data_IF_578042945249
#
_entry.id   IF_578042945249
#
_cell.length_a   1.000
_cell.length_b   1.000
_cell.length_c   1.000
_cell.angle_alpha   90.00
_cell.angle_beta   90.00
_cell.angle_gamma   90.00
#
_symmetry.space_group_name_H-M   'P 1'
#
loop_
_entity.id
_entity.type
_entity.pdbx_description
1 polymer ?
#
# COMPACT_ATOMS: atom_id res chain seq x y z
N UNK A 1 7.98 9.88 10.34
CA UNK A 1 7.59 8.81 9.66
C UNK A 1 6.66 9.08 8.63
N UNK A 2 7.08 8.32 7.71
CA UNK A 2 5.94 7.67 6.75
C UNK A 2 5.27 6.43 6.81
N UNK A 3 4.16 6.86 5.96
CA UNK A 3 2.67 5.87 6.14
C UNK A 3 2.21 5.71 4.89
N UNK A 4 2.42 4.71 4.27
CA UNK A 4 2.07 4.26 2.98
C UNK A 4 0.89 3.49 2.61
N UNK A 5 0.24 3.24 3.62
CA UNK A 5 -1.20 2.84 3.82
C UNK A 5 -1.87 3.48 5.02
N UNK A 6 -2.90 4.19 4.38
CA UNK A 6 -3.70 4.99 5.66
C UNK A 6 -5.16 5.28 4.24
N UNK A 7 -6.11 4.80 4.63
CA UNK A 7 -7.68 5.01 4.19
C UNK A 7 -8.24 6.67 4.76
N UNK A 8 -7.55 7.38 4.74
CA UNK A 8 -7.77 8.50 5.07
C UNK A 8 -8.96 9.56 4.40
N UNK A 9 -8.83 9.25 3.02
CA UNK A 9 -9.99 9.94 2.31
C UNK A 9 -11.54 9.45 2.49
N UNK A 10 -12.51 10.64 3.11
CA UNK A 10 -13.73 10.60 3.66
C UNK A 10 -14.40 9.93 2.74
N UNK A 11 -15.16 8.90 3.45
CA UNK A 11 -16.57 8.42 2.53
C UNK A 11 -16.42 7.94 1.23
N UNK A 12 -15.13 7.46 1.03
CA UNK A 12 -14.69 6.75 -0.19
C UNK A 12 -14.88 5.30 0.10
N UNK A 13 -14.60 4.32 1.00
CA UNK A 13 -14.68 3.26 1.32
C UNK A 13 -15.26 2.88 2.33
N UNK A 14 -14.15 2.04 3.57
CA UNK A 14 -14.75 1.56 4.93
C UNK A 14 -13.70 2.36 6.23
N UNK A 15 -12.47 3.50 5.34
CA UNK A 15 -11.95 4.48 5.71
C UNK A 15 -12.85 5.32 6.95
N UNK A 16 -12.07 6.76 6.61
CA UNK A 16 -12.63 7.89 7.41
C UNK A 16 -13.51 7.93 7.13
N UNK A 17 -15.14 8.32 7.53
CA UNK A 17 -16.36 8.52 7.23
C UNK A 17 -17.15 10.07 7.36
N UNK A 18 -15.92 10.68 7.53
CA UNK A 18 -16.14 12.59 7.43
C UNK A 18 -15.64 12.95 7.49
N UNK A 19 -14.68 14.23 7.06
CA UNK A 19 -13.98 15.61 6.69
C UNK A 19 -13.45 15.90 8.25
N UNK A 20 -14.45 15.94 9.24
CA UNK A 20 -13.69 15.74 10.89
C UNK A 20 -12.97 14.85 11.17
N UNK A 21 -13.86 13.34 10.94
CA UNK A 21 -12.64 12.44 11.15
C UNK A 21 -11.15 12.17 10.70
N UNK A 22 -11.30 12.56 9.05
CA UNK A 22 -9.62 12.78 8.33
C UNK A 22 -8.99 13.94 8.83
N UNK A 23 -9.39 15.07 9.68
CA UNK A 23 -9.00 15.73 10.14
C UNK A 23 -8.18 15.79 11.62
N UNK A 24 -9.24 14.67 12.20
CA UNK A 24 -9.17 14.05 13.36
C UNK A 24 -7.44 13.15 13.15
N UNK A 25 -7.83 12.08 12.46
CA UNK A 25 -6.69 11.13 11.99
C UNK A 25 -5.86 11.77 11.65
N UNK A 26 -5.34 13.45 10.67
CA UNK A 26 -4.43 14.10 10.67
C UNK A 26 -3.68 14.82 12.06
N UNK A 27 -4.51 15.35 12.62
CA UNK A 27 -4.12 15.61 13.75
C UNK A 27 -3.08 14.05 14.57
N UNK A 28 -3.58 13.35 15.04
CA UNK A 28 -3.15 11.78 15.70
C UNK A 28 -1.85 11.32 14.69
N UNK A 29 -1.65 11.17 13.46
CA UNK A 29 -0.39 11.15 12.67
C UNK A 29 0.38 12.22 12.36
N UNK A 30 0.21 13.62 12.36
CA UNK A 30 1.01 14.38 12.96
C UNK A 30 2.10 14.40 14.30
N UNK A 31 0.82 14.64 15.58
CA UNK A 31 1.03 13.71 16.78
C UNK A 31 1.95 12.91 17.08
N UNK A 32 2.21 11.68 16.10
CA UNK A 32 2.74 10.99 16.00
C UNK A 32 3.82 10.52 15.65
N UNK A 33 4.06 11.89 14.80
CA UNK A 33 5.66 12.39 14.00
C UNK A 33 5.37 11.48 12.55
N UNK A 34 4.22 11.61 12.08
CA UNK A 34 3.95 11.07 10.81
C UNK A 34 3.92 12.30 10.21
N UNK A 35 4.97 12.47 8.74
CA UNK A 35 4.87 13.76 7.95
C UNK A 35 4.76 13.19 6.98
N UNK A 36 4.10 11.99 5.95
CA UNK A 36 3.46 11.83 5.04
C UNK A 36 2.70 10.55 4.96
N UNK A 37 1.93 10.88 4.16
CA UNK A 37 0.82 9.75 4.07
C UNK A 37 0.61 9.82 2.75
N UNK A 38 0.08 8.29 2.61
CA UNK A 38 -0.11 8.18 1.20
C UNK A 38 -1.44 7.71 1.33
N UNK A 39 -2.68 8.17 0.67
CA UNK A 39 -3.87 7.75 0.92
C UNK A 39 -4.51 6.77 -0.13
N UNK A 40 -4.57 5.60 0.52
CA UNK A 40 -5.18 4.82 0.04
C UNK A 40 -6.09 3.45 -0.58
N UNK A 41 -7.56 4.67 -0.85
CA UNK A 41 -8.37 3.84 -0.77
C UNK A 41 -8.73 2.47 -1.29
N UNK A 42 -9.25 1.46 -1.01
CA UNK A 42 -9.98 0.31 -1.61
C UNK A 42 -10.00 0.03 -3.31
N UNK A 43 -9.41 -1.17 -3.51
CA UNK A 43 -10.20 -1.19 -5.12
C UNK A 43 -10.85 -2.66 -5.00
N UNK A 44 -12.10 -2.56 -4.97
CA UNK A 44 -12.91 -3.80 -4.56
C UNK A 44 -14.36 -3.96 -5.05
N UNK A 45 -14.81 -5.05 -5.13
CA UNK A 45 -15.93 -5.77 -5.30
C UNK A 45 -17.35 -4.21 -4.76
N UNK A 46 -16.92 -3.86 -3.53
CA UNK A 46 -17.56 -3.16 -2.49
C UNK A 46 -17.21 -1.91 -3.14
N UNK A 47 -15.91 -1.23 -3.32
CA UNK A 47 -15.58 -0.06 -4.07
C UNK A 47 -15.04 0.37 -4.89
N UNK A 48 -15.57 1.10 -5.85
CA UNK A 48 -14.65 1.29 -6.78
C UNK A 48 -13.68 2.26 -6.84
N UNK A 49 -12.36 2.37 -7.62
CA UNK A 49 -11.68 3.32 -7.49
C UNK A 49 -11.54 4.33 -8.29
N UNK A 50 -11.44 5.68 -8.08
CA UNK A 50 -11.46 6.38 -9.06
C UNK A 50 -10.44 7.48 -8.77
N UNK A 51 -9.49 7.50 -9.15
CA UNK A 51 -8.54 8.37 -9.23
C UNK A 51 -8.49 9.94 -9.78
N UNK A 52 -8.75 10.37 -10.33
CA UNK A 52 -8.95 11.66 -10.79
C UNK A 52 -9.82 12.56 -9.73
N UNK A 53 -10.85 11.75 -9.16
CA UNK A 53 -11.97 11.91 -7.62
C UNK A 53 -11.18 12.31 -6.69
N UNK A 54 -10.10 11.09 -6.30
CA UNK A 54 -9.45 11.06 -5.17
C UNK A 54 -8.12 12.29 -5.28
N UNK A 55 -7.74 12.26 -6.18
CA UNK A 55 -6.34 13.53 -6.51
C UNK A 55 -7.42 14.75 -6.18
N UNK A 56 -8.29 15.43 -6.67
CA UNK A 56 -9.39 15.73 -6.55
C UNK A 56 -9.77 16.30 -4.94
N UNK A 57 -9.32 14.94 -4.20
CA UNK A 57 -9.78 15.18 -2.74
C UNK A 57 -8.47 15.55 -2.21
N UNK A 58 -7.46 15.36 -2.58
CA UNK A 58 -5.84 15.58 -1.60
C UNK A 58 -5.42 17.54 -1.52
N UNK A 59 -6.52 18.11 -2.24
CA UNK A 59 -6.20 19.29 -1.87
C UNK A 59 -6.66 20.10 -0.78
N UNK A 60 -7.94 19.46 -0.49
CA UNK A 60 -8.88 19.90 0.77
C UNK A 60 -7.75 18.70 1.95
N UNK A 61 -7.50 17.62 1.91
CA UNK A 61 -6.98 16.95 2.26
C UNK A 61 -5.16 17.96 2.98
N UNK A 62 -4.57 18.37 2.02
CA UNK A 62 -3.57 19.08 2.65
C UNK A 62 -4.04 20.42 3.60
N UNK A 63 -5.60 21.53 3.29
CA UNK A 63 -5.86 22.31 4.23
C UNK A 63 -6.03 21.64 5.45
N UNK A 64 -6.57 20.32 6.21
CA UNK A 64 -7.50 19.71 7.06
C UNK A 64 -5.70 19.11 7.64
N UNK A 65 -4.83 18.98 6.87
CA UNK A 65 -3.87 17.55 7.22
C UNK A 65 -3.25 18.26 8.23
N UNK A 66 -2.61 19.25 9.13
CA UNK A 66 -2.19 19.39 10.30
C UNK A 66 -0.50 19.66 9.88
N UNK A 67 0.11 19.73 8.43
CA UNK A 67 1.62 19.97 7.99
C UNK A 67 2.03 18.95 7.43
N UNK A 68 1.30 17.25 7.22
CA UNK A 68 1.46 16.39 6.54
C UNK A 68 1.29 16.53 5.15
N UNK A 69 2.54 15.73 4.14
CA UNK A 69 1.98 15.89 2.96
C UNK A 69 1.27 14.54 2.73
N UNK A 70 0.65 14.83 1.08
CA UNK A 70 -0.19 13.79 1.08
C UNK A 70 -0.01 13.14 -0.52
N UNK A 71 -0.02 11.83 -0.74
CA UNK A 71 0.02 11.24 -1.82
C UNK A 71 -1.09 10.15 -1.69
N UNK A 72 -1.15 9.92 -3.45
CA UNK A 72 -2.79 9.01 -3.85
C UNK A 72 -1.98 7.62 -4.16
N UNK A 73 -2.42 6.54 -3.60
CA UNK A 73 -2.48 5.02 -3.89
C UNK A 73 -3.42 4.12 -4.41
N UNK A 74 -3.26 3.16 -3.79
CA UNK A 74 -4.64 1.97 -4.07
C UNK A 74 -4.03 1.26 -2.87
N UNK A 75 -5.02 0.53 -2.34
CA UNK A 75 -5.31 -0.61 -1.93
C UNK A 75 -5.97 -2.20 -2.43
N UNK A 76 -5.32 -2.31 -3.23
CA UNK A 76 -5.97 -2.63 -4.56
C UNK A 76 -5.90 -4.29 -4.47
N UNK A 77 -7.10 -4.27 -4.30
CA UNK A 77 -7.64 -6.36 -3.91
C UNK A 77 -7.68 -7.09 -5.47
N UNK A 78 -6.65 -8.26 -4.86
CA UNK A 78 -6.24 -9.10 -6.00
C UNK A 78 -7.65 -9.91 -6.42
N UNK A 79 -8.08 -9.40 -8.08
CA UNK A 79 -8.98 -10.27 -8.75
C UNK A 79 -8.74 -10.11 -9.84
N UNK A 80 -9.18 -10.93 -10.79
CA UNK A 80 -8.89 -11.06 -12.17
C UNK A 80 -9.30 -10.19 -12.92
N UNK A 81 -10.65 -9.30 -12.48
CA UNK A 81 -10.67 -7.72 -13.35
C UNK A 81 -9.98 -6.96 -12.80
N UNK A 82 -9.31 -6.91 -11.29
CA UNK A 82 -8.36 -5.39 -11.08
C UNK A 82 -7.60 -5.72 -12.33
N UNK A 83 -7.03 -7.21 -12.09
CA UNK A 83 -5.54 -6.91 -12.48
C UNK A 83 -5.59 -6.80 -13.94
N UNK A 84 -6.50 -7.34 -14.92
CA UNK A 84 -6.42 -6.89 -16.27
C UNK A 84 -6.77 -5.78 -16.18
N UNK A 85 -7.55 -4.20 -15.46
CA UNK A 85 -7.14 -3.36 -16.01
C UNK A 85 -6.09 -2.66 -15.05
N UNK A 86 -5.50 -3.20 -14.57
CA UNK A 86 -4.24 -2.71 -14.05
C UNK A 86 -3.13 -2.74 -15.23
N UNK A 87 -3.03 -4.05 -15.79
CA UNK A 87 -2.11 -4.26 -16.79
C UNK A 87 -2.12 -3.38 -17.98
N UNK A 88 -3.78 -3.00 -18.33
CA UNK A 88 -3.91 -1.78 -19.68
C UNK A 88 -3.76 -0.24 -18.53
N UNK A 89 -4.09 -0.55 -17.77
CA UNK A 89 -3.75 1.38 -17.09
C UNK A 89 -3.08 1.25 -15.59
N UNK A 90 -1.74 0.74 -15.83
CA UNK A 90 -0.41 0.86 -14.77
C UNK A 90 -0.33 1.86 -13.81
N UNK A 91 -0.47 3.05 -14.33
CA UNK A 91 -0.73 4.41 -13.27
C UNK A 91 -1.47 4.66 -12.68
N UNK A 92 -3.22 3.52 -12.94
CA UNK A 92 -4.05 4.08 -12.32
C UNK A 92 -4.37 3.64 -11.07
N UNK A 93 -3.96 2.65 -10.09
CA UNK A 93 -3.41 2.22 -8.67
C UNK A 93 -2.12 2.39 -8.59
N UNK A 94 -1.67 2.92 -9.13
CA UNK A 94 -0.04 2.86 -8.54
C UNK A 94 -0.04 3.92 -7.50
N UNK A 95 1.61 4.37 -6.56
CA UNK A 95 1.44 4.96 -5.68
C UNK A 95 1.81 6.54 -6.15
N UNK A 96 1.16 7.32 -6.65
CA UNK A 96 1.43 8.39 -7.37
C UNK A 96 1.84 8.15 -8.92
N UNK A 97 3.53 9.15 -9.46
CA UNK A 97 3.46 8.58 -10.64
C UNK A 97 4.49 7.42 -10.58
N UNK A 98 4.74 6.60 -9.91
CA UNK A 98 6.15 5.20 -9.68
C UNK A 98 5.08 4.42 -10.33
N UNK A 99 6.00 3.45 -9.79
CA UNK A 99 5.59 1.71 -10.44
C UNK A 99 5.10 1.12 -9.07
N UNK A 100 5.39 1.53 -8.44
CA UNK A 100 4.58 0.59 -7.04
C UNK A 100 3.13 0.33 -6.64
N UNK A 101 2.47 -0.44 -6.38
CA UNK A 101 1.42 -1.13 -6.03
C UNK A 101 0.99 -2.15 -4.93
N UNK A 102 -0.02 -1.41 -3.73
CA UNK A 102 -0.24 -2.47 -2.70
C UNK A 102 -1.65 -3.20 -3.34
N UNK A 103 -1.06 -4.55 -2.96
CA UNK A 103 -2.02 -5.61 -3.24
C UNK A 103 -2.29 -5.97 -2.06
N UNK A 104 -3.41 -6.50 -2.01
CA UNK A 104 -4.33 -6.90 -0.86
C UNK A 104 -4.98 -8.07 -1.34
N UNK A 105 -4.67 -9.30 -0.32
CA UNK A 105 -5.23 -10.83 -0.65
C UNK A 105 -6.72 -11.24 -0.19
N UNK A 106 -7.22 -12.08 -1.24
CA UNK A 106 -8.21 -12.32 0.03
C UNK A 106 -8.02 -13.60 1.12
N UNK A 107 -8.55 -14.20 2.17
CA UNK A 107 -8.36 -15.09 2.76
C UNK A 107 -8.49 -16.80 1.80
N UNK A 108 -9.12 -16.58 0.77
CA UNK A 108 -9.92 -17.47 0.14
C UNK A 108 -8.87 -17.58 -1.48
N UNK A 109 -7.97 -16.80 -1.50
CA UNK A 109 -7.19 -16.64 -2.83
C UNK A 109 -6.52 -18.25 -3.05
N UNK A 110 -6.65 -18.58 -3.71
CA UNK A 110 -5.70 -19.68 -4.61
C UNK A 110 -3.91 -18.97 -5.11
N UNK A 111 -2.95 -19.54 -4.27
CA UNK A 111 -1.57 -18.95 -4.47
C UNK A 111 -1.24 -19.37 -5.47
N UNK A 112 -1.27 -20.36 -6.20
CA UNK A 112 -1.52 -20.75 -7.87
C UNK A 112 -1.49 -18.99 -8.67
N UNK A 113 -2.71 -18.69 -8.68
CA UNK A 113 -3.54 -17.82 -9.53
C UNK A 113 -2.26 -16.44 -8.96
N UNK A 114 -2.63 -16.22 -7.47
CA UNK A 114 -1.41 -15.09 -6.81
C UNK A 114 -0.47 -14.77 -7.42
N UNK A 115 0.33 -16.09 -7.65
CA UNK A 115 1.70 -16.18 -8.24
C UNK A 115 2.02 -15.24 -9.71
N UNK A 116 0.76 -16.07 -10.06
CA UNK A 116 0.62 -15.45 -11.38
C UNK A 116 0.58 -14.24 -11.78
N UNK A 117 -0.74 -13.93 -11.30
CA UNK A 117 -1.12 -12.26 -11.10
C UNK A 117 0.31 -11.68 -10.81
N UNK A 118 0.64 -11.88 -9.73
CA UNK A 118 2.04 -10.74 -9.58
C UNK A 118 2.92 -10.47 -10.42
N UNK A 119 3.28 -11.68 -10.87
CA UNK A 119 4.41 -12.45 -12.43
C UNK A 119 3.84 -11.71 -13.18
N UNK A 120 2.62 -11.52 -13.43
CA UNK A 120 1.99 -10.28 -14.98
C UNK A 120 2.00 -9.04 -14.42
N UNK A 121 1.85 -8.34 -13.50
CA UNK A 121 2.15 -7.02 -13.22
C UNK A 121 3.80 -7.04 -13.19
N UNK A 122 4.36 -7.68 -12.56
CA UNK A 122 6.14 -7.61 -12.63
C UNK A 122 6.39 -7.45 -13.42
N UNK A 123 5.88 -8.61 -14.83
CA UNK A 123 6.44 -8.36 -16.25
C UNK A 123 6.35 -7.00 -16.86
N UNK A 124 4.94 -6.32 -16.24
CA UNK A 124 4.78 -5.16 -16.86
C UNK A 124 5.09 -3.85 -16.42
N UNK A 125 6.12 -4.21 -15.40
CA UNK A 125 6.67 -2.50 -14.59
C UNK A 125 6.68 -2.74 -13.68
N UNK A 126 5.21 -3.27 -12.89
CA UNK A 126 4.65 -3.24 -11.87
C UNK A 126 5.45 -3.68 -10.65
N UNK A 127 5.67 -2.81 -9.85
CA UNK A 127 6.27 -3.76 -8.42
C UNK A 127 4.90 -3.80 -7.84
N UNK A 128 5.07 -4.76 -7.19
CA UNK A 128 3.74 -5.63 -6.13
C UNK A 128 4.27 -5.12 -4.72
N UNK A 129 3.42 -4.55 -3.68
CA UNK A 129 3.76 -4.53 -2.57
C UNK A 129 2.50 -5.32 -1.60
N UNK A 130 2.90 -5.89 -1.23
CA UNK A 130 1.80 -7.66 -0.70
C UNK A 130 1.85 -6.74 0.74
N UNK A 131 0.25 -6.23 0.72
CA UNK A 131 0.16 -5.98 2.58
C UNK A 131 -0.40 -6.52 3.35
N UNK A 132 -0.14 -6.57 4.51
CA UNK A 132 -0.36 -7.18 5.37
C UNK A 132 -0.62 -8.71 5.83
N UNK A 133 0.51 -9.33 5.19
CA UNK A 133 0.33 -10.81 4.96
C UNK A 133 -0.08 -11.49 6.51
N UNK A 134 0.76 -11.37 7.64
CA UNK A 134 0.21 -11.39 8.54
C UNK A 134 -1.35 -11.32 9.32
N UNK A 135 -1.73 -11.29 8.65
CA UNK A 135 -3.15 -11.09 8.66
C UNK A 135 -4.12 -11.90 7.67
N UNK A 136 -3.47 -12.48 6.62
CA UNK A 136 -4.39 -13.19 5.78
C UNK A 136 -4.62 -14.91 6.23
N UNK A 137 -5.38 -15.14 6.64
CA UNK A 137 -5.66 -16.49 7.41
C UNK A 137 -5.03 -17.86 6.73
N UNK A 138 -4.52 -18.07 5.46
CA UNK A 138 -4.13 -18.89 4.64
C UNK A 138 -2.45 -18.50 4.82
N UNK A 139 -1.83 -17.75 4.67
CA UNK A 139 -0.47 -17.17 4.87
C UNK A 139 -0.18 -17.49 6.36
N UNK A 140 -1.18 -17.09 7.28
CA UNK A 140 -0.84 -17.53 8.46
C UNK A 140 -0.59 -19.43 8.71
N UNK A 141 -1.30 -19.93 8.13
CA UNK A 141 -0.97 -21.59 8.15
C UNK A 141 -0.01 -21.72 7.09
N UNK A 142 0.86 -21.12 6.08
CA UNK A 142 2.11 -21.37 5.94
C UNK A 142 2.80 -20.05 5.21
N UNK A 143 3.35 -19.55 6.20
CA UNK A 143 4.33 -18.32 6.08
C UNK A 143 5.40 -18.24 5.42
N UNK A 144 6.15 -19.50 4.82
CA UNK A 144 7.12 -19.48 3.98
C UNK A 144 6.57 -19.40 2.60
N UNK A 145 5.19 -19.33 2.33
CA UNK A 145 4.35 -18.79 1.07
C UNK A 145 5.55 -17.31 0.89
N UNK A 146 5.24 -16.32 1.67
CA UNK A 146 5.83 -14.86 2.17
C UNK A 146 7.29 -14.75 1.74
N UNK A 147 8.16 -15.68 2.18
CA UNK A 147 9.20 -15.43 1.69
C UNK A 147 9.80 -16.39 -0.22
N UNK A 148 8.64 -16.59 -0.35
CA UNK A 148 8.51 -17.43 -1.72
C UNK A 148 8.09 -15.76 -2.72
N UNK A 149 6.86 -15.19 -2.32
CA UNK A 149 6.34 -13.69 -3.12
C UNK A 149 8.12 -12.57 -2.56
N UNK A 150 8.56 -12.88 -1.73
CA UNK A 150 9.98 -11.98 -1.72
C UNK A 150 10.73 -12.13 -2.24
N UNK A 151 11.32 -13.88 -2.87
CA UNK A 151 12.01 -14.28 -3.89
C UNK A 151 11.15 -14.08 -5.30
N UNK A 152 10.52 -13.94 -5.22
CA UNK A 152 9.56 -13.74 -6.76
C UNK A 152 9.65 -12.08 -6.89
N UNK A 153 10.07 -11.24 -5.81
CA UNK A 153 10.73 -9.76 -6.31
C UNK A 153 9.29 -9.08 -5.42
N UNK A 154 8.10 -9.08 -5.21
CA UNK A 154 7.49 -8.68 -4.27
C UNK A 154 8.25 -7.98 -2.82
N UNK A 155 7.32 -7.01 -2.74
CA UNK A 155 7.76 -6.30 -1.12
C UNK A 155 6.47 -6.23 -0.16
N UNK A 156 7.10 -6.52 0.74
CA UNK A 156 6.14 -6.78 1.76
C UNK A 156 5.73 -5.75 2.63
N UNK A 157 4.47 -5.35 2.91
CA UNK A 157 3.85 -4.23 3.90
C UNK A 157 3.72 -5.01 5.38
N UNK A 158 3.62 -5.06 6.42
CA UNK A 158 3.36 -5.41 8.12
C UNK A 158 2.55 -4.21 8.21
N UNK A 159 1.60 -4.23 8.79
CA UNK A 159 0.61 -3.63 9.56
C UNK A 159 1.53 -3.57 10.80
N UNK A 160 1.38 -1.89 11.13
CA UNK A 160 1.90 -1.64 12.39
C UNK A 160 1.22 -2.22 13.51
N UNK A 161 -0.50 -2.27 13.86
CA UNK A 161 -1.00 -2.74 14.91
C UNK A 161 -0.89 -4.15 15.20
N UNK A 162 -0.54 -4.88 13.92
CA UNK A 162 0.24 -6.43 14.53
C UNK A 162 1.42 -6.53 15.40
N UNK A 163 2.59 -5.91 14.98
CA UNK A 163 3.53 -6.12 16.08
C UNK A 163 3.62 -5.38 17.53
N UNK A 164 2.52 -4.58 17.67
CA UNK A 164 1.68 -4.41 18.63
C UNK A 164 0.48 -5.50 19.57
N UNK A 165 0.33 -6.25 18.74
CA UNK A 165 -0.78 -7.49 19.55
C UNK A 165 -2.09 -7.05 18.87
N UNK A 166 -2.28 -6.38 18.29
CA UNK A 166 -3.65 -5.94 18.34
C UNK A 166 -4.65 -6.59 17.41
N UNK A 167 -4.02 -7.38 16.49
CA UNK A 167 -4.77 -8.77 15.56
C UNK A 167 -4.62 -9.82 16.41
N UNK A 168 -3.91 -9.96 17.47
CA UNK A 168 -3.78 -11.35 17.93
C UNK A 168 -2.57 -12.11 17.72
N UNK A 169 -2.39 -12.93 18.75
CA UNK A 169 -1.10 -13.58 19.17
C UNK A 169 -0.29 -14.02 17.83
N UNK A 170 -1.44 -14.58 16.84
CA UNK A 170 -1.02 -15.73 15.62
C UNK A 170 -0.13 -14.31 14.67
N UNK A 171 -1.05 -13.20 14.22
CA UNK A 171 -0.82 -11.84 13.58
C UNK A 171 0.72 -11.56 14.16
N UNK A 172 0.88 -10.76 15.63
CA UNK A 172 2.09 -10.52 15.95
C UNK A 172 3.35 -11.67 15.62
N UNK A 173 2.94 -12.95 15.95
CA UNK A 173 4.10 -13.77 15.66
C UNK A 173 4.21 -13.99 14.77
N UNK A 174 3.61 -13.66 13.74
CA UNK A 174 4.05 -14.32 12.01
C UNK A 174 4.84 -12.72 11.65
N UNK A 175 4.55 -11.60 11.88
CA UNK A 175 4.97 -10.01 12.15
C UNK A 175 6.67 -10.03 12.75
N UNK A 176 6.51 -11.00 13.77
CA UNK A 176 8.22 -10.84 13.90
C UNK A 176 9.11 -11.85 13.69
N UNK A 177 8.33 -12.98 12.89
CA UNK A 177 8.82 -13.99 12.14
C UNK A 177 9.56 -13.14 10.70
N UNK A 178 8.72 -12.75 10.05
CA UNK A 178 8.81 -12.09 9.05
C UNK A 178 10.13 -11.00 9.20
N UNK A 179 9.61 -10.19 10.11
CA UNK A 179 10.90 -9.29 10.80
C UNK A 179 12.27 -9.99 10.70
N UNK A 180 12.23 -11.54 11.78
CA UNK A 180 13.40 -12.35 11.71
C UNK A 180 14.47 -12.80 10.17
N UNK A 181 13.41 -13.03 9.58
CA UNK A 181 13.76 -13.04 8.01
C UNK A 181 14.08 -12.40 6.73
N UNK A 182 14.30 -10.81 7.57
CA UNK A 182 14.59 -10.08 6.48
C UNK A 182 13.25 -9.89 5.13
N UNK A 183 12.12 -10.61 5.49
CA UNK A 183 11.09 -10.07 4.47
C UNK A 183 10.16 -9.06 4.88
N UNK A 184 10.74 -8.01 5.46
CA UNK A 184 9.88 -7.15 6.16
C UNK A 184 10.36 -6.03 5.00
N UNK A 185 9.78 -5.06 4.59
CA UNK A 185 9.78 -3.95 3.51
C UNK A 185 9.75 -2.53 4.00
N UNK A 186 8.18 -2.64 4.64
CA UNK A 186 7.90 -1.42 5.08
C UNK A 186 6.80 -2.03 5.88
N UNK A 187 6.54 -0.88 7.11
CA UNK A 187 5.38 -0.77 8.24
C UNK A 187 4.51 0.19 7.62
N UNK A 188 3.15 -0.14 7.79
CA UNK A 188 2.56 1.31 7.53
C UNK A 188 0.85 0.60 8.52
N UNK A 189 -0.02 1.77 8.91
CA UNK A 189 -0.91 1.54 9.51
C UNK A 189 -2.12 1.31 9.54
N UNK A 190 -2.20 1.07 8.33
CA UNK A 190 -3.45 0.74 7.88
C UNK A 190 -5.13 1.15 8.50
N UNK A 191 -4.52 3.04 8.64
CA UNK A 191 -5.63 3.24 9.23
C UNK A 191 -7.29 3.74 8.90
N UNK A 192 -8.13 3.73 9.54
CA UNK A 192 -9.17 3.61 9.25
C UNK A 192 -9.98 4.67 10.02
N UNK A 193 -9.93 4.93 11.33
CA UNK A 193 -10.60 5.53 12.14
C UNK A 193 -9.79 6.44 13.01
N UNK A 194 -10.36 7.22 13.91
CA UNK A 194 -9.49 8.01 15.21
C UNK A 194 -9.28 6.59 16.65
N UNK A 195 -10.05 5.85 16.42
CA UNK A 195 -10.49 4.91 18.00
C UNK A 195 -10.02 3.17 17.52
N UNK A 196 -10.13 2.52 16.59
CA UNK A 196 -10.16 1.11 16.83
C UNK A 196 -8.88 0.92 15.78
N UNK A 197 -8.27 1.85 14.41
CA UNK A 197 -7.48 1.97 13.66
C UNK A 197 -6.95 3.29 13.22
N UNK A 198 -6.80 3.66 14.23
CA UNK A 198 -5.75 5.21 13.91
C UNK A 198 -4.13 5.32 13.54
N UNK A 199 -4.11 6.26 12.88
CA UNK A 199 -2.98 6.40 12.31
C UNK A 199 -1.70 6.57 13.49
N UNK A 200 -1.18 5.74 13.96
CA UNK A 200 -0.28 5.65 14.83
C UNK A 200 1.14 4.49 14.38
N UNK A 201 2.02 5.11 14.16
CA UNK A 201 3.48 3.96 14.35
C UNK A 201 4.52 4.12 14.77
N UNK A 202 4.65 4.97 15.86
CA UNK A 202 5.49 5.10 16.67
C UNK A 202 5.49 4.07 17.63
N UNK A 203 4.65 3.29 18.42
CA UNK A 203 4.34 2.20 19.17
C UNK A 203 5.12 0.73 18.39
N UNK A 204 4.63 1.06 17.12
CA UNK A 204 5.75 -0.35 16.28
C UNK A 204 7.06 0.10 15.92
N UNK A 205 7.13 1.50 15.54
CA UNK A 205 9.13 1.84 15.60
C UNK A 205 9.59 1.51 16.86
N UNK A 206 8.99 1.27 18.50
CA UNK A 206 9.55 1.20 19.19
C UNK A 206 10.08 0.10 19.75
N UNK A 207 8.81 -0.89 19.28
CA UNK A 207 8.88 -2.43 19.10
C UNK A 207 9.86 -2.75 18.16
N UNK A 208 9.95 -2.34 16.62
CA UNK A 208 11.34 -2.85 16.30
C UNK A 208 12.52 -2.16 16.50
N UNK A 209 13.10 -1.33 17.10
CA UNK A 209 13.96 -1.15 18.13
C UNK A 209 14.52 -1.82 19.08
N UNK A 210 13.35 -2.35 19.46
CA UNK A 210 13.27 -3.33 20.91
C UNK A 210 14.18 -4.36 19.79
N UNK A 211 13.31 -5.00 19.08
CA UNK A 211 13.60 -6.33 18.19
C UNK A 211 14.65 -6.53 17.80
N UNK A 212 14.76 -5.66 16.55
CA UNK A 212 15.65 -5.79 15.47
C UNK A 212 16.64 -4.11 15.66
N UNK A 213 16.50 -3.41 16.15
CA UNK A 213 17.92 -1.77 16.38
C UNK A 213 17.03 -0.90 15.59
N UNK A 214 17.55 0.23 15.81
CA UNK A 214 17.12 1.85 15.47
C UNK A 214 17.33 1.66 13.86
N UNK A 215 18.11 1.35 13.25
CA UNK A 215 18.70 1.22 11.78
C UNK A 215 17.43 0.25 11.27
N UNK A 216 17.10 -0.95 11.75
CA UNK A 216 15.70 -1.21 10.95
C UNK A 216 14.51 -0.84 10.95
N UNK A 217 14.43 -0.34 12.35
CA UNK A 217 13.47 0.56 11.90
C UNK A 217 13.21 1.75 11.62
N UNK A 218 14.21 2.49 11.39
CA UNK A 218 14.44 3.97 10.34
C UNK A 218 14.23 3.62 9.25
N UNK A 219 14.83 2.17 8.79
CA UNK A 219 15.06 1.78 7.61
C UNK A 219 13.38 1.44 6.75
N UNK A 220 12.31 0.86 7.95
CA UNK A 220 10.99 0.25 7.87
C UNK A 220 10.13 1.20 7.59
N UNK A 221 10.11 2.60 8.47
CA UNK A 221 9.16 3.60 8.94
C UNK A 221 10.00 4.81 7.91
N UNK A 222 11.00 4.98 7.46
CA UNK A 222 11.42 6.07 6.68
C UNK A 222 11.92 5.87 5.61
N UNK A 223 13.26 5.39 5.48
CA UNK A 223 14.11 5.19 4.36
C UNK A 223 13.36 4.50 2.93
N UNK A 224 12.79 3.05 3.17
CA UNK A 224 11.99 2.52 2.34
C UNK A 224 10.80 3.10 1.93
N UNK A 225 10.12 3.35 2.51
CA UNK A 225 8.71 4.10 2.24
C UNK A 225 9.14 5.66 1.51
N UNK A 226 9.94 6.00 1.58
CA UNK A 226 10.78 7.16 1.19
C UNK A 226 10.96 7.22 -0.61
N UNK A 227 12.16 6.03 -0.56
CA UNK A 227 12.59 5.48 -1.66
C UNK A 227 11.33 5.31 -2.94
N UNK A 228 10.12 4.30 -2.19
CA UNK A 228 9.26 4.28 -2.74
C UNK A 228 8.49 5.31 -3.82
N UNK A 229 7.70 6.17 -2.55
CA UNK A 229 7.30 7.66 -3.52
C UNK A 229 8.40 8.41 -3.82
N UNK A 230 9.51 8.30 -4.14
CA UNK A 230 10.63 9.30 -4.79
C UNK A 230 10.64 8.61 -5.39
N UNK A 231 10.64 7.46 -6.36
CA UNK A 231 10.80 6.38 -7.00
C UNK A 231 10.17 6.83 -9.21
N UNK A 232 10.48 7.75 -9.75
CA UNK A 232 9.77 7.97 -11.20
C UNK A 232 9.72 6.46 -11.46
N UNK A 233 8.48 6.26 -12.52
CA UNK A 233 7.62 5.12 -13.19
C UNK A 233 8.70 5.27 -14.56
N UNK A 234 8.87 4.47 -15.25
CA UNK A 234 9.45 4.73 -16.48
C UNK A 234 8.65 3.76 -17.60
N UNK A 235 6.97 3.08 -16.58
CA UNK A 235 6.35 2.64 -17.83
C UNK A 235 5.24 3.41 -18.29
N UNK A 236 5.72 3.24 -20.06
CA UNK A 236 5.17 4.19 -20.67
C UNK A 236 3.29 3.56 -20.59
N UNK A 237 2.37 4.82 -20.91
CA UNK A 237 0.99 4.22 -20.68
C UNK A 237 0.44 3.75 -22.12
N UNK A 238 -0.07 2.82 -21.50
CA UNK A 238 -0.68 2.17 -23.28
C UNK A 238 -1.05 3.06 -24.38
N UNK A 239 -1.89 3.73 -23.85
CA UNK A 239 -2.59 5.24 -24.57
C UNK A 239 -1.53 6.00 -25.10
N UNK A 240 0.02 6.06 -24.90
CA UNK A 240 0.99 6.65 -26.06
C UNK A 240 0.83 5.63 -27.24
N UNK A 241 0.75 4.47 -27.50
CA UNK A 241 0.99 3.83 -28.19
C UNK A 241 0.01 3.44 -29.25
N UNK A 242 -1.18 3.80 -28.90
CA UNK A 242 -1.80 3.98 -30.00
C UNK A 242 -2.24 4.93 -31.01
N UNK A 243 -1.34 5.99 -30.80
CA UNK A 243 -1.05 7.60 -31.78
C UNK A 243 0.31 7.40 -32.53
N UNK A 244 0.55 6.17 -32.04
CA UNK A 244 1.66 6.37 -33.30
C UNK A 244 1.85 5.53 -34.76
N UNK A 245 0.56 4.71 -34.76
CA UNK A 245 0.32 3.72 -35.87
C UNK A 245 -0.91 4.00 -36.68
N UNK A 246 -0.90 5.56 -36.41
CA UNK A 246 -2.04 6.13 -37.50
C UNK A 246 -1.54 7.25 -38.24
N UNK A 247 -0.47 7.57 -38.49
CA UNK A 247 0.06 8.88 -39.39
C UNK A 247 1.25 7.84 -40.51
N UNK A 248 1.24 6.90 -40.60
CA UNK A 248 1.89 5.82 -41.98
C UNK A 248 0.86 5.71 -42.65
N UNK A 249 -0.43 6.38 -43.36
CA UNK A 249 -0.74 5.64 -44.40
C UNK A 249 -1.47 7.22 -44.85
N UNK A 250 -1.05 7.73 -45.61
CA UNK A 250 -1.03 8.48 -46.80
C UNK A 250 0.34 9.05 -47.34
N UNK A 251 1.11 8.50 -48.61
CA UNK A 251 1.75 9.03 -49.40
C UNK A 251 1.93 7.74 -50.75
N UNK A 252 1.16 8.05 -51.33
CA UNK A 252 1.23 7.73 -52.55
C UNK A 252 0.31 7.93 -53.50
#
# INVERSE_FOLDING_TARGET
>A
MIDLHCHILPGVDDGSSSWETTAEMCRMAAKDGIREIVATPHANERFSYHRSRYEGMLRRLTEVGSGIKFSIGCDFHFSFDNIEDALLHPKRYAIDDTCYLLVEFSDFGSMPAIKEGLFRLASSGIKPIVTHPERNLRLLEAPEMVLELVRDGSLIQVTANSLTGYWGYRSQRMAEWLLKKDAVHVIASDAHDTVSRPPVLSQAFDRICQLAGQDVAHALFVDNPNAIISAVSNTPDATSLSQSSSDRTTAD
#
